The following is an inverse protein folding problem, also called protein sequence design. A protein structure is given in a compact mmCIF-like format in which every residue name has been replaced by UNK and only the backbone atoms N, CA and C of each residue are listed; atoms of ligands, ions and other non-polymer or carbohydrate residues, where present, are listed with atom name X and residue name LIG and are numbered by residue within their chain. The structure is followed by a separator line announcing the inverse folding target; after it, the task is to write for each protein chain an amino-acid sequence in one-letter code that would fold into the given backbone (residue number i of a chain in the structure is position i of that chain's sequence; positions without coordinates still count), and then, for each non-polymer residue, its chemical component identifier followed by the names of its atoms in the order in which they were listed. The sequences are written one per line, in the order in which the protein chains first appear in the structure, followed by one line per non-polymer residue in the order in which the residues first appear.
data_IF_931904309703
#
_entry.id   IF_931904309703
#
_cell.length_a   1.000
_cell.length_b   1.000
_cell.length_c   1.000
_cell.angle_alpha   90.00
_cell.angle_beta   90.00
_cell.angle_gamma   90.00
#
_symmetry.space_group_name_H-M   'P 1'
#
loop_
_entity.id
_entity.type
_entity.pdbx_description
1 polymer ?
#
# COMPACT_ATOMS: atom_id res chain seq x y z
N UNK A 1 -36.92 63.27 18.55
CA UNK A 1 -36.51 64.03 19.62
C UNK A 1 -37.28 62.79 20.78
N UNK A 2 -36.56 61.74 21.38
CA UNK A 2 -35.07 62.03 21.99
C UNK A 2 -35.21 59.56 21.29
N UNK A 3 -33.97 59.35 21.13
CA UNK A 3 -32.69 59.35 21.72
C UNK A 3 -32.59 58.32 22.66
N UNK A 4 -31.94 57.04 22.97
CA UNK A 4 -30.75 56.67 23.25
C UNK A 4 -30.07 55.34 22.80
N UNK A 5 -28.89 55.49 22.27
CA UNK A 5 -27.54 55.30 22.61
C UNK A 5 -27.47 53.64 23.33
N UNK A 6 -26.24 53.17 23.21
CA UNK A 6 -25.15 53.22 22.86
C UNK A 6 -23.75 51.66 23.50
N UNK A 7 -22.71 51.49 23.86
CA UNK A 7 -21.77 50.51 24.20
C UNK A 7 -21.37 49.15 23.71
N UNK A 8 -21.24 48.71 22.62
CA UNK A 8 -19.59 48.78 22.33
C UNK A 8 -18.48 48.46 23.68
N UNK A 9 -18.29 47.61 23.99
CA UNK A 9 -17.71 46.86 24.60
C UNK A 9 -16.31 46.33 23.74
N UNK A 10 -15.26 46.82 23.70
CA UNK A 10 -14.25 46.33 23.34
C UNK A 10 -12.51 46.35 24.26
N UNK A 11 -12.02 45.50 25.47
CA UNK A 11 -11.24 45.96 25.43
C UNK A 11 -10.05 45.89 24.75
N UNK A 12 -9.00 46.64 24.83
CA UNK A 12 -7.76 47.04 23.75
C UNK A 12 -6.43 46.62 25.37
N UNK A 13 -5.24 46.53 24.38
CA UNK A 13 -4.19 46.00 25.29
C UNK A 13 -3.53 46.04 26.92
N UNK A 14 -2.99 44.91 27.76
CA UNK A 14 -1.75 45.71 28.37
C UNK A 14 -0.86 44.89 27.85
N UNK A 15 0.31 45.74 27.78
CA UNK A 15 1.98 46.00 27.15
C UNK A 15 2.44 45.40 28.92
N UNK A 16 3.31 44.51 28.57
CA UNK A 16 4.05 44.38 29.25
C UNK A 16 5.81 44.27 28.84
N UNK A 17 6.43 45.28 28.77
CA UNK A 17 7.68 45.26 28.49
C UNK A 17 8.30 44.38 29.37
N UNK A 18 9.46 42.91 28.89
CA UNK A 18 10.36 42.96 29.71
C UNK A 18 11.89 42.74 28.85
N UNK A 19 12.96 43.77 28.99
CA UNK A 19 13.95 43.61 28.43
C UNK A 19 15.04 42.23 29.14
N UNK A 20 15.68 41.60 28.45
CA UNK A 20 16.82 40.93 29.20
C UNK A 20 17.73 40.34 27.81
N UNK A 21 18.60 41.01 28.30
CA UNK A 21 20.33 40.54 27.34
C UNK A 21 20.28 39.63 26.50
N UNK A 22 21.34 40.16 25.72
CA UNK A 22 22.15 39.57 24.27
C UNK A 22 22.72 38.43 24.96
N UNK A 23 22.85 37.29 24.19
CA UNK A 23 23.83 36.61 24.16
C UNK A 23 24.78 36.44 22.79
N UNK A 24 25.85 36.73 22.64
CA UNK A 24 26.63 36.88 21.72
C UNK A 24 26.98 35.18 21.13
N UNK A 25 26.78 35.03 19.97
CA UNK A 25 26.90 33.44 19.52
C UNK A 25 28.17 33.65 18.05
N UNK A 26 29.43 33.01 18.39
CA UNK A 26 30.55 33.67 17.09
C UNK A 26 30.13 32.91 16.03
N UNK A 27 30.40 33.95 14.78
CA UNK A 27 30.36 33.35 13.64
C UNK A 27 31.90 33.13 13.71
N UNK A 28 32.31 31.76 13.57
CA UNK A 28 33.54 31.67 12.81
C UNK A 28 33.17 30.68 11.42
N UNK A 29 33.52 31.71 10.50
CA UNK A 29 33.28 31.02 8.98
C UNK A 29 34.70 31.04 8.59
N UNK A 30 35.33 30.35 7.90
CA UNK A 30 36.40 30.10 6.97
C UNK A 30 37.26 28.66 6.78
N UNK A 31 36.75 27.90 6.02
CA UNK A 31 38.27 26.97 5.23
C UNK A 31 37.35 26.20 3.78
N UNK A 32 38.41 26.65 2.94
CA UNK A 32 38.16 26.30 1.59
C UNK A 32 37.80 25.18 0.88
N UNK A 33 36.72 25.15 0.44
CA UNK A 33 36.71 23.72 -0.57
C UNK A 33 37.57 23.22 -1.86
N UNK A 34 38.30 22.13 -2.17
CA UNK A 34 39.16 21.73 -3.22
C UNK A 34 38.09 20.31 -2.88
N UNK A 35 37.76 20.01 -3.72
CA UNK A 35 36.82 18.39 -3.86
C UNK A 35 37.82 17.01 -4.41
N UNK A 36 36.91 16.28 -4.65
CA UNK A 36 37.35 15.08 -5.25
C UNK A 36 37.63 13.93 -4.89
N UNK A 37 36.80 12.75 -4.33
CA UNK A 37 35.90 12.14 -5.55
C UNK A 37 34.89 11.36 -5.01
N UNK A 38 33.62 11.18 -5.11
CA UNK A 38 32.52 10.60 -4.80
C UNK A 38 32.89 9.09 -4.83
N UNK A 39 32.59 7.98 -3.57
CA UNK A 39 32.17 6.58 -3.76
C UNK A 39 30.52 7.22 -3.20
N UNK A 40 29.83 6.01 -3.81
CA UNK A 40 28.95 6.78 -3.25
C UNK A 40 28.18 6.17 -1.73
N UNK A 41 27.09 6.81 -1.77
CA UNK A 41 26.58 6.42 -0.20
C UNK A 41 25.33 5.36 -0.39
N UNK A 42 25.89 4.62 0.90
CA UNK A 42 24.11 4.45 1.32
C UNK A 42 23.41 3.77 0.52
N UNK A 43 22.95 2.43 0.31
CA UNK A 43 22.10 1.63 1.05
C UNK A 43 22.20 0.43 1.16
N UNK A 44 22.32 0.16 2.25
CA UNK A 44 22.06 -0.95 2.77
C UNK A 44 20.71 -1.55 2.29
N UNK A 45 20.58 -1.97 1.62
CA UNK A 45 19.08 -2.78 1.38
C UNK A 45 18.21 -3.62 2.63
N UNK A 46 17.33 -2.89 2.50
CA UNK A 46 16.46 -3.04 3.67
C UNK A 46 16.33 -4.48 4.86
N UNK A 47 16.48 -4.31 5.85
CA UNK A 47 16.79 -5.51 7.10
C UNK A 47 14.87 -5.48 6.83
N UNK A 48 15.41 -7.02 7.41
CA UNK A 48 14.16 -8.07 6.93
C UNK A 48 12.73 -7.62 7.44
N UNK A 49 11.76 -7.59 6.22
CA UNK A 49 10.23 -6.97 6.48
C UNK A 49 9.73 -8.53 7.41
N UNK A 50 9.11 -7.96 8.47
CA UNK A 50 8.33 -8.82 8.90
C UNK A 50 6.62 -9.05 8.69
N UNK A 51 6.33 -10.24 8.09
CA UNK A 51 4.66 -10.62 8.05
C UNK A 51 4.27 -10.83 9.14
N UNK A 52 3.27 -10.08 9.66
CA UNK A 52 2.34 -10.25 10.66
C UNK A 52 0.85 -10.19 10.67
N UNK A 53 -0.04 -11.03 10.94
CA UNK A 53 -0.61 -11.18 12.78
C UNK A 53 -0.29 -12.56 13.01
N UNK A 54 0.25 -12.89 13.83
CA UNK A 54 0.57 -14.41 14.62
C UNK A 54 1.39 -15.06 14.43
N UNK A 55 2.86 -14.57 13.76
CA UNK A 55 4.33 -15.40 13.90
C UNK A 55 5.19 -14.57 13.13
N UNK A 56 6.62 -14.56 13.86
CA UNK A 56 7.63 -13.84 13.83
C UNK A 56 8.35 -13.77 12.24
N UNK A 57 7.04 -14.28 11.07
CA UNK A 57 8.16 -14.42 10.01
C UNK A 57 8.64 -13.74 9.05
N UNK A 58 10.12 -13.61 8.75
CA UNK A 58 10.82 -12.39 8.07
C UNK A 58 10.87 -12.90 6.80
N UNK A 59 11.08 -11.84 5.89
CA UNK A 59 11.38 -11.75 4.25
C UNK A 59 12.78 -12.39 4.34
N UNK A 60 13.44 -13.76 3.87
CA UNK A 60 14.37 -14.01 3.73
C UNK A 60 15.23 -13.81 2.22
N UNK A 61 13.82 -13.23 1.58
CA UNK A 61 14.63 -13.00 -0.28
C UNK A 61 13.61 -12.89 -0.93
N UNK A 62 14.02 -12.08 -1.96
CA UNK A 62 12.76 -11.64 -2.97
C UNK A 62 13.76 -11.59 -4.54
N UNK A 63 12.93 -12.37 -5.60
CA UNK A 63 13.74 -12.20 -6.64
C UNK A 63 12.53 -12.02 -7.65
N UNK A 64 12.76 -11.51 -8.97
CA UNK A 64 11.82 -11.27 -9.82
C UNK A 64 12.52 -11.72 -11.71
N UNK A 65 11.20 -11.96 -12.10
CA UNK A 65 11.57 -12.64 -13.28
C UNK A 65 10.43 -12.33 -14.46
N UNK A 66 10.74 -11.85 -15.51
CA UNK A 66 10.06 -11.37 -16.65
C UNK A 66 9.85 -13.01 -17.55
N UNK A 67 8.19 -13.21 -17.42
CA UNK A 67 8.21 -14.10 -18.32
C UNK A 67 7.43 -13.89 -19.52
N UNK A 68 6.94 -14.87 -20.26
CA UNK A 68 6.30 -14.37 -21.87
C UNK A 68 4.56 -13.95 -21.13
N UNK A 69 3.94 -15.15 -20.31
CA UNK A 69 2.20 -14.77 -20.18
C UNK A 69 2.48 -15.07 -18.13
N UNK A 70 1.77 -14.51 -17.85
CA UNK A 70 1.15 -14.68 -16.44
C UNK A 70 0.93 -16.21 -15.85
N UNK A 71 2.21 -16.24 -15.52
CA UNK A 71 1.56 -17.71 -14.69
C UNK A 71 0.58 -18.29 -14.04
N UNK A 72 -0.12 -19.19 -14.10
CA UNK A 72 -1.69 -19.52 -13.19
C UNK A 72 -0.78 -20.58 -12.26
N UNK A 73 -0.03 -20.38 -11.27
CA UNK A 73 -0.26 -21.59 -10.18
C UNK A 73 -1.09 -22.75 -9.87
N UNK A 74 -2.32 -22.07 -9.92
CA UNK A 74 -3.22 -23.57 -9.35
C UNK A 74 -4.26 -22.88 -10.60
N UNK A 75 -3.86 -24.26 -11.89
CA UNK A 75 -4.85 -23.83 -13.28
C UNK A 75 -6.15 -24.64 -12.68
N UNK A 76 -6.13 -25.60 -11.79
CA UNK A 76 -7.57 -26.01 -11.33
C UNK A 76 -8.18 -25.08 -10.02
N UNK A 77 -8.31 -23.81 -10.05
CA UNK A 77 -8.89 -22.90 -9.02
C UNK A 77 -9.65 -21.93 -9.96
N UNK A 78 -10.97 -21.62 -9.83
CA UNK A 78 -11.70 -20.78 -10.40
C UNK A 78 -10.88 -19.73 -10.50
N UNK A 79 -10.73 -18.91 -11.64
CA UNK A 79 -10.06 -17.30 -11.30
C UNK A 79 -11.17 -16.33 -11.48
N UNK A 80 -11.11 -15.58 -10.27
CA UNK A 80 -12.56 -14.35 -10.48
C UNK A 80 -12.55 -13.39 -11.96
N UNK A 81 -13.64 -13.32 -11.90
CA UNK A 81 -13.51 -12.19 -13.33
C UNK A 81 -15.05 -10.72 -12.53
N UNK A 82 -14.32 -9.82 -12.55
CA UNK A 82 -15.26 -8.86 -11.38
C UNK A 82 -14.96 -7.27 -11.72
N UNK A 83 -16.13 -6.50 -12.13
CA UNK A 83 -16.41 -5.31 -12.95
C UNK A 83 -14.75 -4.60 -11.33
N UNK A 84 -14.09 -3.80 -11.82
CA UNK A 84 -13.56 -2.82 -11.38
C UNK A 84 -12.44 -3.71 -10.32
N UNK A 85 -11.67 -4.98 -11.24
CA UNK A 85 -11.24 -5.63 -10.57
C UNK A 85 -9.11 -5.53 -10.64
N UNK A 86 -9.26 -5.36 -9.29
CA UNK A 86 -7.51 -4.73 -9.56
C UNK A 86 -6.56 -5.53 -9.15
N UNK A 87 -6.81 -6.78 -8.46
CA UNK A 87 -5.94 -7.72 -8.61
C UNK A 87 -6.72 -8.65 -7.63
N UNK A 88 -6.20 -9.93 -7.69
CA UNK A 88 -6.86 -11.51 -6.81
C UNK A 88 -5.94 -12.20 -6.01
N UNK A 89 -6.14 -12.68 -4.98
CA UNK A 89 -4.90 -13.41 -4.23
C UNK A 89 -5.47 -14.86 -3.99
N UNK A 90 -5.07 -15.83 -4.66
CA UNK A 90 -5.07 -17.22 -3.88
C UNK A 90 -4.20 -18.20 -3.07
N UNK A 91 -4.28 -18.96 -2.35
CA UNK A 91 -3.41 -19.71 -1.46
C UNK A 91 -3.55 -21.25 -1.42
N UNK A 92 -2.56 -21.77 -1.65
CA UNK A 92 -2.24 -23.31 -1.39
C UNK A 92 -3.42 -24.26 -0.66
N UNK A 93 -3.99 -23.73 0.64
CA UNK A 93 -4.88 -24.48 1.31
C UNK A 93 -6.12 -24.49 0.62
N UNK A 94 -6.82 -23.31 -0.19
CA UNK A 94 -7.91 -23.97 -0.58
C UNK A 94 -8.42 -22.83 -1.94
N UNK A 95 -9.60 -23.21 -2.89
CA UNK A 95 -9.47 -22.16 -4.04
C UNK A 95 -10.33 -20.97 -3.84
N UNK A 96 -10.84 -20.64 -2.67
CA UNK A 96 -11.15 -19.58 -1.95
C UNK A 96 -10.13 -18.25 -2.04
N UNK A 97 -10.84 -17.28 -3.26
CA UNK A 97 -9.83 -16.23 -3.83
C UNK A 97 -10.59 -14.74 -2.77
N UNK A 98 -9.47 -13.84 -2.92
CA UNK A 98 -9.75 -12.59 -2.01
C UNK A 98 -9.24 -11.95 -3.45
N UNK A 99 -10.80 -11.05 -3.82
CA UNK A 99 -10.26 -10.23 -4.54
C UNK A 99 -10.48 -9.02 -4.32
N UNK A 100 -9.95 -7.85 -4.92
CA UNK A 100 -9.58 -6.70 -4.69
C UNK A 100 -10.18 -5.88 -5.77
N UNK A 101 -11.28 -5.26 -5.48
CA UNK A 101 -11.79 -4.16 -6.49
C UNK A 101 -11.48 -2.84 -6.23
N UNK A 102 -11.82 -1.75 -7.20
CA UNK A 102 -11.56 -0.64 -6.85
C UNK A 102 -13.05 -0.08 -6.60
N UNK A 103 -13.48 1.04 -5.61
CA UNK A 103 -14.66 1.34 -5.30
C UNK A 103 -14.88 2.55 -6.07
N UNK A 104 -16.02 2.82 -6.93
CA UNK A 104 -16.15 4.24 -7.53
C UNK A 104 -17.44 4.60 -6.89
N UNK A 105 -17.92 5.72 -7.07
CA UNK A 105 -19.03 6.78 -6.73
C UNK A 105 -19.95 6.60 -8.18
N UNK A 106 -20.96 6.83 -8.40
CA UNK A 106 -22.14 6.76 -9.48
C UNK A 106 -21.33 7.72 -10.46
N UNK A 107 -20.21 8.68 -10.46
CA UNK A 107 -20.24 9.64 -11.32
C UNK A 107 -18.81 9.29 -11.42
N UNK A 108 -18.01 7.92 -11.46
CA UNK A 108 -17.24 7.07 -11.92
C UNK A 108 -15.82 7.41 -11.24
N UNK A 109 -15.87 8.53 -10.24
CA UNK A 109 -14.52 8.83 -9.38
C UNK A 109 -14.47 7.50 -8.36
N UNK A 110 -13.40 7.35 -7.87
CA UNK A 110 -13.03 6.67 -6.56
C UNK A 110 -13.55 7.03 -5.87
N UNK A 111 -13.93 6.10 -4.83
CA UNK A 111 -14.75 6.60 -3.08
C UNK A 111 -13.57 6.85 -2.26
N UNK A 112 -13.09 8.01 -1.66
CA UNK A 112 -12.06 8.36 -0.88
C UNK A 112 -11.90 7.95 0.25
N UNK A 113 -13.41 7.49 1.10
CA UNK A 113 -12.99 7.18 2.66
C UNK A 113 -12.97 5.19 2.08
N UNK A 114 -13.31 5.13 0.72
CA UNK A 114 -12.87 3.04 0.52
C UNK A 114 -12.95 2.76 -0.89
N UNK A 115 -11.21 3.71 -1.24
CA UNK A 115 -11.22 3.21 -2.75
C UNK A 115 -11.00 2.12 -3.33
N UNK A 116 -11.14 1.41 -2.37
CA UNK A 116 -10.71 -0.17 -2.55
C UNK A 116 -11.95 -1.40 -1.47
N UNK A 117 -12.34 -2.08 -1.96
CA UNK A 117 -13.28 -3.06 -1.43
C UNK A 117 -12.19 -4.65 -1.73
N UNK A 118 -11.95 -4.91 -0.77
CA UNK A 118 -11.85 -6.10 -0.54
C UNK A 118 -12.88 -7.64 0.10
N UNK A 119 -13.28 -8.80 -0.73
CA UNK A 119 -13.72 -9.77 0.21
C UNK A 119 -13.20 -11.36 -0.68
N UNK A 120 -14.14 -12.11 -0.07
CA UNK A 120 -13.95 -13.29 -0.68
C UNK A 120 -15.16 -13.97 -1.83
N UNK A 121 -14.24 -14.79 -2.51
CA UNK A 121 -15.05 -15.59 -3.17
C UNK A 121 -15.04 -16.98 -2.88
N UNK A 122 -16.27 -17.45 -2.45
CA UNK A 122 -16.16 -18.90 -2.04
C UNK A 122 -15.86 -19.87 -3.08
N UNK A 123 -15.38 -19.96 -3.66
CA UNK A 123 -15.06 -20.64 -4.97
C UNK A 123 -15.10 -22.42 -4.53
N UNK A 124 -14.87 -22.68 -2.76
CA UNK A 124 -14.50 -23.94 -2.54
C UNK A 124 -16.41 -24.55 -2.31
N UNK A 125 -17.27 -23.92 -2.29
CA UNK A 125 -18.29 -24.20 -2.33
C UNK A 125 -19.49 -23.83 -3.08
N UNK A 126 -19.85 -23.04 -2.79
CA UNK A 126 -20.90 -21.40 -3.92
C UNK A 126 -20.42 -20.48 -4.80
N UNK A 127 -19.33 -20.16 -5.04
CA UNK A 127 -18.55 -18.72 -5.67
C UNK A 127 -19.47 -17.78 -4.80
N UNK A 128 -20.13 -17.87 -4.20
CA UNK A 128 -20.41 -16.54 -3.38
C UNK A 128 -19.79 -15.20 -3.32
N UNK A 129 -20.12 -14.11 -2.83
CA UNK A 129 -19.34 -13.41 -2.40
C UNK A 129 -19.47 -12.69 -0.55
N UNK A 130 -18.28 -13.11 -0.43
CA UNK A 130 -18.77 -12.78 1.44
C UNK A 130 -17.63 -11.92 1.38
N UNK A 131 -17.98 -10.60 2.32
CA UNK A 131 -17.26 -9.78 3.14
C UNK A 131 -16.35 -10.20 4.03
N UNK A 132 -15.08 -9.52 3.94
CA UNK A 132 -14.06 -9.84 5.11
C UNK A 132 -14.61 -10.26 6.38
N UNK A 133 -14.36 -10.91 7.20
CA UNK A 133 -15.07 -10.79 8.74
C UNK A 133 -14.25 -9.24 9.35
N UNK A 134 -14.57 -8.49 10.06
CA UNK A 134 -13.86 -7.51 10.52
C UNK A 134 -12.32 -8.01 11.35
N UNK A 135 -12.04 -9.44 11.75
CA UNK A 135 -10.85 -9.99 11.71
C UNK A 135 -9.60 -10.07 10.85
N UNK A 136 -10.44 -10.44 9.29
CA UNK A 136 -9.42 -10.79 8.52
C UNK A 136 -9.57 -9.56 7.66
N UNK A 137 -10.04 -8.22 7.76
CA UNK A 137 -10.22 -6.91 7.38
C UNK A 137 -9.08 -6.45 8.14
N UNK A 138 -8.93 -6.21 9.39
CA UNK A 138 -8.18 -5.71 10.06
C UNK A 138 -7.00 -6.47 10.73
N UNK A 139 -6.66 -7.51 9.73
CA UNK A 139 -5.21 -8.54 10.69
C UNK A 139 -4.55 -9.01 9.32
N UNK A 140 -4.93 -9.56 8.25
CA UNK A 140 -4.76 -10.72 6.97
C UNK A 140 -4.76 -9.82 6.06
N UNK A 141 -6.34 -9.68 5.37
CA UNK A 141 -6.16 -9.29 3.62
C UNK A 141 -7.28 -7.93 3.93
N UNK A 142 -7.23 -7.08 4.43
CA UNK A 142 -7.58 -5.99 4.42
C UNK A 142 -6.86 -5.31 3.73
N UNK A 143 -7.35 -3.96 2.99
CA UNK A 143 -6.61 -2.88 2.30
C UNK A 143 -6.55 -1.43 3.19
N UNK A 144 -5.43 -0.91 3.09
CA UNK A 144 -5.84 0.41 3.34
C UNK A 144 -5.06 1.30 2.66
N UNK A 145 -5.85 1.91 2.59
CA UNK A 145 -5.66 3.69 1.23
C UNK A 145 -5.80 4.51 2.03
N UNK A 146 -4.24 5.89 1.79
CA UNK A 146 -3.95 6.79 1.86
C UNK A 146 -4.52 7.73 0.93
N UNK A 147 -5.25 9.27 0.93
CA UNK A 147 -5.61 9.95 0.02
C UNK A 147 -4.12 10.50 0.00
N UNK A 148 -3.47 11.06 -1.45
CA UNK A 148 -2.48 11.53 -1.96
C UNK A 148 -2.78 13.62 -2.16
N UNK A 149 -2.37 14.08 -2.07
CA UNK A 149 -2.56 15.41 -2.97
C UNK A 149 -3.27 15.71 -4.42
N UNK A 150 -3.33 13.95 -4.67
CA UNK A 150 -4.29 14.41 -6.16
C UNK A 150 -5.25 13.24 -5.82
N UNK A 151 -6.71 14.07 -5.65
CA UNK A 151 -7.56 13.26 -5.33
C UNK A 151 -7.62 11.70 -6.65
N UNK A 152 -7.44 11.74 -7.42
CA UNK A 152 -7.69 10.41 -8.37
C UNK A 152 -6.26 9.31 -8.16
N UNK A 153 -5.49 9.99 -6.83
CA UNK A 153 -4.61 8.95 -6.59
C UNK A 153 -4.08 8.43 -5.55
N UNK A 154 -4.55 7.32 -5.00
CA UNK A 154 -4.28 6.72 -3.77
C UNK A 154 -2.48 5.81 -3.08
N UNK A 155 -2.45 6.42 -2.23
CA UNK A 155 -1.21 4.60 -1.67
C UNK A 155 -2.28 4.12 -0.94
N UNK A 156 -1.61 2.51 -0.84
CA UNK A 156 -1.98 1.40 -0.70
C UNK A 156 -1.22 0.53 -0.10
N UNK A 157 -1.43 -0.45 0.79
CA UNK A 157 -0.74 -1.68 1.41
C UNK A 157 -2.34 -2.06 1.74
N UNK A 158 -1.78 -3.76 1.89
CA UNK A 158 -2.35 -5.06 2.31
C UNK A 158 -1.81 -4.79 3.56
N UNK A 159 -3.29 -5.09 4.88
CA UNK A 159 -2.36 -4.78 6.05
C UNK A 159 -1.42 -6.08 6.62
N UNK A 160 -1.58 -7.13 6.30
CA UNK A 160 -0.62 -8.10 6.45
C UNK A 160 1.19 -7.64 5.59
N UNK A 161 1.01 -6.84 5.26
CA UNK A 161 2.02 -6.58 4.39
C UNK A 161 2.41 -4.96 3.81
N UNK A 162 2.82 -3.84 4.86
CA UNK A 162 2.30 -2.56 5.27
C UNK A 162 3.69 -2.02 4.19
N UNK A 163 4.63 -2.70 4.36
CA UNK A 163 5.95 -2.26 3.70
C UNK A 163 5.53 -2.15 1.94
N UNK A 164 4.83 -2.91 1.68
CA UNK A 164 4.84 -2.79 0.08
C UNK A 164 3.47 -2.04 -0.34
N UNK A 165 4.45 -0.70 0.00
CA UNK A 165 3.13 0.34 -0.60
C UNK A 165 3.13 -0.05 -2.10
N UNK A 166 2.03 0.73 -2.95
CA UNK A 166 1.76 0.52 -4.44
C UNK A 166 1.08 1.41 -4.55
N UNK A 167 0.37 2.19 -5.62
CA UNK A 167 -0.06 3.24 -6.13
C UNK A 167 -1.94 2.78 -6.89
N UNK A 168 -2.91 3.06 -6.04
CA UNK A 168 -4.16 3.11 -6.83
C UNK A 168 -4.08 4.45 -7.78
N UNK A 169 -4.66 4.38 -8.90
CA UNK A 169 -5.11 5.56 -9.66
C UNK A 169 -5.75 5.72 -10.59
N UNK A 170 -7.10 6.71 -10.03
CA UNK A 170 -8.13 6.65 -11.50
C UNK A 170 -7.29 6.75 -12.64
N UNK A 171 -7.94 6.03 -13.56
CA UNK A 171 -7.38 6.48 -15.54
C UNK A 171 -8.23 6.96 -15.95
N UNK A 172 -9.62 6.56 -15.77
CA UNK A 172 -10.87 7.02 -16.26
C UNK A 172 -12.23 7.21 -15.25
N UNK A 173 -12.90 7.77 -15.48
CA UNK A 173 -14.60 7.41 -15.09
C UNK A 173 -14.61 5.87 -14.95
N UNK A 174 -15.11 5.58 -13.67
CA UNK A 174 -15.39 4.28 -13.46
C UNK A 174 -13.76 2.85 -14.00
N UNK A 175 -12.56 3.33 -14.22
CA UNK A 175 -11.36 2.02 -14.75
C UNK A 175 -10.32 3.12 -13.33
N UNK A 176 -9.39 1.96 -12.75
CA UNK A 176 -8.63 2.43 -12.14
C UNK A 176 -7.45 1.56 -12.36
N UNK A 177 -6.10 1.63 -12.45
CA UNK A 177 -4.86 0.15 -12.04
C UNK A 177 -4.71 0.73 -10.96
N UNK A 178 -3.67 -0.59 -10.11
CA UNK A 178 -2.35 -0.45 -9.25
C UNK A 178 -1.20 -0.38 -9.78
N UNK A 179 -0.47 -0.06 -9.45
CA UNK A 179 0.86 0.41 -9.91
C UNK A 179 1.67 -0.38 -8.67
N UNK A 180 2.65 -1.37 -8.51
CA UNK A 180 3.62 -1.41 -7.49
C UNK A 180 4.90 -1.86 -8.01
N UNK A 181 6.08 -1.54 -6.83
CA UNK A 181 7.63 -2.28 -7.74
C UNK A 181 7.31 -3.61 -7.13
N UNK A 182 8.60 -4.13 -7.51
CA UNK A 182 9.46 -5.31 -7.50
C UNK A 182 10.85 -4.88 -7.71
N UNK A 183 11.82 -4.86 -6.99
CA UNK A 183 12.79 -4.36 -6.78
C UNK A 183 12.89 -3.42 -8.19
N UNK A 184 14.07 -3.10 -8.98
CA UNK A 184 13.62 -1.81 -10.01
C UNK A 184 12.32 -1.49 -10.81
N UNK A 185 12.02 -2.98 -10.82
CA UNK A 185 10.89 -2.64 -12.36
C UNK A 185 9.71 -2.38 -11.47
N UNK A 186 8.36 -1.52 -12.14
CA UNK A 186 7.09 -0.90 -12.00
C UNK A 186 6.47 -1.48 -12.27
N UNK A 187 5.17 -2.32 -12.03
CA UNK A 187 4.36 -3.61 -12.65
C UNK A 187 3.11 -3.11 -12.59
N UNK A 188 1.85 -3.09 -12.90
CA UNK A 188 0.06 -4.07 -12.43
C UNK A 188 0.23 -4.97 -11.93
N UNK A 189 0.14 -5.21 -10.65
CA UNK A 189 -0.34 -6.32 -10.06
C UNK A 189 -1.57 -7.24 -10.65
N UNK A 190 -1.71 -7.95 -10.71
CA UNK A 190 -2.89 -8.90 -11.25
C UNK A 190 -3.90 -10.04 -10.37
N UNK A 191 -2.22 -10.87 -9.98
CA UNK A 191 -2.67 -12.28 -8.93
C UNK A 191 -1.45 -12.60 -8.18
N UNK A 192 -2.06 -12.26 -6.73
CA UNK A 192 -1.16 -13.28 -5.72
C UNK A 192 -1.04 -14.60 -5.45
N UNK A 193 -0.26 -15.43 -5.00
CA UNK A 193 0.06 -16.76 -4.74
C UNK A 193 0.54 -17.24 -3.50
N UNK A 194 -0.59 -17.42 -2.30
CA UNK A 194 0.48 -17.56 -1.06
C UNK A 194 0.62 -19.27 -0.88
N UNK A 195 1.61 -19.46 -0.58
CA UNK A 195 1.66 -20.74 -0.10
C UNK A 195 2.28 -21.15 1.42
N UNK A 196 0.60 -21.67 2.20
CA UNK A 196 0.88 -22.00 3.76
C UNK A 196 1.36 -23.14 3.87
N UNK A 197 2.40 -22.82 4.67
CA UNK A 197 2.15 -24.27 5.40
C UNK A 197 1.72 -24.66 6.79
N UNK A 198 0.77 -25.76 6.72
CA UNK A 198 0.06 -26.14 7.68
C UNK A 198 0.55 -27.76 8.32
N UNK A 199 1.83 -27.47 8.37
CA UNK A 199 2.56 -28.68 8.89
C UNK A 199 3.01 -28.26 10.27
N UNK A 200 2.41 -28.45 11.22
CA UNK A 200 2.88 -27.97 12.81
C UNK A 200 1.00 -27.67 13.47
N UNK A 201 1.72 -26.92 14.59
CA UNK A 201 0.59 -26.29 15.28
C UNK A 201 0.14 -24.95 15.12
N UNK A 202 0.70 -24.31 14.01
CA UNK A 202 0.21 -23.17 13.74
C UNK A 202 0.51 -22.89 12.49
N UNK A 203 -0.76 -22.58 11.14
CA UNK A 203 -0.05 -22.20 9.74
C UNK A 203 1.10 -21.17 9.99
N UNK A 204 1.77 -21.28 9.16
CA UNK A 204 2.60 -19.78 8.27
C UNK A 204 3.27 -20.18 6.63
N UNK A 205 3.35 -18.85 6.46
CA UNK A 205 3.56 -18.84 4.99
C UNK A 205 4.81 -19.14 4.80
N UNK A 206 5.25 -20.22 3.20
CA UNK A 206 6.44 -20.28 2.52
C UNK A 206 6.79 -19.23 1.79
N UNK A 207 5.93 -18.92 0.91
CA UNK A 207 6.51 -18.18 0.04
C UNK A 207 4.70 -17.15 -0.28
N UNK A 208 5.01 -16.03 -0.78
CA UNK A 208 4.42 -15.10 -1.20
C UNK A 208 4.85 -14.70 -3.05
N UNK A 209 3.99 -15.01 -4.58
CA UNK A 209 4.28 -14.85 -5.43
C UNK A 209 3.39 -13.89 -5.90
N UNK A 210 4.25 -12.50 -6.30
CA UNK A 210 2.97 -11.94 -6.87
C UNK A 210 3.29 -11.46 -8.65
N UNK A 211 2.29 -11.82 -9.22
CA UNK A 211 2.48 -12.22 -10.56
C UNK A 211 1.62 -10.61 -11.53
N UNK A 212 1.96 -10.36 -12.71
CA UNK A 212 1.88 -8.99 -13.11
C UNK A 212 2.14 -8.15 -14.29
N UNK A 213 1.93 -7.31 -14.79
CA UNK A 213 2.39 -6.61 -16.00
C UNK A 213 3.25 -5.60 -15.94
N UNK A 214 4.76 -6.02 -16.32
CA UNK A 214 5.53 -5.20 -15.99
C UNK A 214 5.59 -3.81 -17.10
N UNK A 215 5.27 -2.53 -16.66
CA UNK A 215 5.21 -1.70 -17.51
C UNK A 215 5.83 -1.11 -18.33
N UNK A 216 7.13 -1.13 -18.57
CA UNK A 216 8.08 -0.75 -19.20
C UNK A 216 8.36 -1.91 -20.65
N UNK A 217 8.14 -2.98 -20.78
CA UNK A 217 8.34 -4.19 -21.13
C UNK A 217 6.86 -4.82 -21.90
N UNK A 218 5.39 -4.37 -21.38
CA UNK A 218 4.78 -5.49 -21.38
C UNK A 218 4.67 -6.95 -20.73
N UNK A 219 5.84 -7.34 -20.65
CA UNK A 219 5.64 -8.70 -20.53
C UNK A 219 5.37 -9.10 -19.08
N UNK A 220 4.96 -10.60 -18.84
CA UNK A 220 4.87 -10.66 -17.18
C UNK A 220 5.89 -10.69 -16.44
N UNK A 221 5.51 -10.13 -14.98
CA UNK A 221 6.47 -10.07 -14.26
C UNK A 221 5.77 -10.80 -12.80
N UNK A 222 7.00 -12.04 -12.60
CA UNK A 222 6.53 -12.78 -11.61
C UNK A 222 8.20 -12.42 -10.50
N UNK A 223 7.11 -11.97 -9.22
CA UNK A 223 8.15 -11.68 -8.08
C UNK A 223 7.73 -12.94 -6.72
N UNK A 224 8.54 -13.68 -6.61
CA UNK A 224 8.74 -14.20 -5.40
C UNK A 224 9.15 -13.96 -4.13
N UNK A 225 8.77 -14.22 -3.20
CA UNK A 225 9.46 -13.74 -1.98
C UNK A 225 9.15 -14.79 -1.12
N UNK A 226 10.42 -15.00 -0.45
CA UNK A 226 10.81 -15.96 0.54
C UNK A 226 10.18 -15.33 1.96
N UNK A 227 9.76 -16.73 2.72
CA UNK A 227 9.11 -15.87 4.57
C UNK A 227 10.14 -17.13 5.04
N UNK A 228 10.58 -17.10 6.46
CA UNK A 228 11.36 -17.89 7.02
C UNK A 228 10.68 -17.23 8.63
#
# INVERSE_FOLDING_TARGET
MPAESEQDWRPTPMTRVVTCRRAVARLGAFALAVGVLAVGSLSQAQEGTRIRPGTEQAVSGSSVTLVEEVPVVRPDFPVPDEAGMLFYLQRSTNSNTIVYVANFRDDGTLDPDEPVVAYWRRFNTTGERKALKMVEDNFAFGVRAQATGDPNVFKLYVVSYPERMATLKLVEPGRAEVIATAGERTFRPLYAYVDVNEDGLMPSVREVRVMGRDLATGKALVERIQIE
#
